data_IF_132974823549
#
_entry.id   IF_132974823549
#
_cell.length_a   1.000
_cell.length_b   1.000
_cell.length_c   1.000
_cell.angle_alpha   90.00
_cell.angle_beta   90.00
_cell.angle_gamma   90.00
#
_symmetry.space_group_name_H-M   'P 1'
#
loop_
_entity.id
_entity.type
_entity.pdbx_description
1 polymer ?
#
# COMPACT_ATOMS: atom_id res chain seq x y z
N UNK A 1 1.27 -38.53 16.34
CA UNK A 1 0.68 -37.40 16.45
C UNK A 1 2.15 -36.95 15.98
N UNK A 2 1.74 -36.44 14.49
CA UNK A 2 2.86 -35.86 14.02
C UNK A 2 2.68 -33.87 13.65
N UNK A 3 3.71 -33.32 14.62
CA UNK A 3 3.83 -32.14 15.23
C UNK A 3 4.45 -31.79 13.35
N UNK A 4 3.24 -30.80 13.08
CA UNK A 4 3.43 -30.04 12.17
C UNK A 4 4.16 -28.88 11.82
N UNK A 5 4.92 -29.10 11.77
CA UNK A 5 6.33 -27.90 11.68
C UNK A 5 5.80 -26.52 11.51
N UNK A 6 5.87 -25.69 12.68
CA UNK A 6 6.19 -24.17 12.32
C UNK A 6 6.96 -23.92 11.49
N UNK A 7 7.03 -24.24 10.17
CA UNK A 7 7.47 -23.83 9.01
C UNK A 7 6.81 -22.27 9.15
N UNK A 8 7.09 -21.29 9.81
CA UNK A 8 7.01 -19.27 10.35
C UNK A 8 7.56 -19.14 8.59
N UNK A 9 7.15 -19.49 7.30
CA UNK A 9 7.46 -18.50 6.23
C UNK A 9 6.46 -17.64 6.04
N UNK A 10 7.02 -16.26 6.20
CA UNK A 10 6.24 -15.36 6.15
C UNK A 10 6.32 -15.28 4.80
N UNK A 11 5.19 -15.77 3.98
CA UNK A 11 4.89 -15.47 3.03
C UNK A 11 4.18 -14.24 2.32
N UNK A 12 4.65 -13.61 1.07
CA UNK A 12 3.92 -12.17 0.99
C UNK A 12 2.41 -12.08 1.23
N UNK A 13 1.67 -13.16 1.18
CA UNK A 13 0.11 -13.24 1.30
C UNK A 13 0.21 -12.83 3.08
N UNK A 14 0.92 -13.02 3.89
CA UNK A 14 0.93 -12.71 4.91
C UNK A 14 1.69 -11.37 5.47
N UNK A 15 2.31 -10.82 4.35
CA UNK A 15 2.31 -9.36 4.46
C UNK A 15 1.37 -8.42 4.47
N UNK A 16 0.69 -8.92 3.24
CA UNK A 16 -0.27 -7.82 2.57
C UNK A 16 -1.44 -8.59 3.14
N UNK A 17 -1.85 -9.47 3.74
CA UNK A 17 -3.16 -10.29 4.78
C UNK A 17 -3.71 -8.90 4.89
N UNK A 18 -5.16 -8.66 4.44
CA UNK A 18 -6.19 -7.77 5.03
C UNK A 18 -5.40 -6.12 5.17
N UNK A 19 -4.10 -5.89 4.51
CA UNK A 19 -3.81 -4.36 4.77
C UNK A 19 -4.55 -3.66 3.23
N UNK A 20 -5.13 -2.05 3.68
CA UNK A 20 -6.14 -1.53 3.17
C UNK A 20 -5.12 -0.40 3.11
N UNK A 21 -4.50 -0.68 1.49
CA UNK A 21 -3.44 0.03 0.82
C UNK A 21 -3.81 1.34 0.02
N UNK A 22 -4.17 2.87 0.34
CA UNK A 22 -4.27 3.53 -0.19
C UNK A 22 -3.39 4.26 -1.80
N UNK A 23 -3.68 4.21 -2.87
CA UNK A 23 -3.00 4.46 -3.48
C UNK A 23 -3.25 6.32 -4.19
N UNK A 24 -2.10 7.47 -3.53
CA UNK A 24 -2.26 8.68 -4.42
C UNK A 24 -1.65 8.90 -5.35
N UNK A 25 -2.11 9.41 -6.35
CA UNK A 25 -2.14 10.32 -7.76
C UNK A 25 -1.71 11.27 -7.83
N UNK A 26 -0.23 11.36 -8.42
CA UNK A 26 0.49 13.07 -8.07
C UNK A 26 -0.51 14.21 -9.20
N UNK A 27 -1.06 13.57 -10.82
CA UNK A 27 -0.90 14.76 -11.49
C UNK A 27 -2.16 13.85 -12.19
N UNK A 28 -3.54 15.11 -12.41
CA UNK A 28 -4.36 14.42 -13.62
C UNK A 28 -3.90 14.52 -14.57
N UNK A 29 -2.93 14.85 -15.57
CA UNK A 29 -2.40 14.50 -16.54
C UNK A 29 -2.24 12.85 -17.33
N UNK A 30 -2.68 11.76 -16.82
CA UNK A 30 -2.66 10.84 -17.52
C UNK A 30 -1.73 9.50 -17.32
N UNK A 31 -0.29 10.19 -16.37
CA UNK A 31 0.54 9.04 -16.07
C UNK A 31 0.84 8.42 -15.09
N UNK A 32 -0.41 8.19 -14.30
CA UNK A 32 -0.90 7.81 -12.97
C UNK A 32 -1.55 6.76 -12.67
N UNK A 33 -2.40 6.69 -13.90
CA UNK A 33 -3.18 5.53 -14.00
C UNK A 33 -2.30 3.70 -13.94
N UNK A 34 -0.81 4.16 -14.38
CA UNK A 34 0.22 3.20 -14.43
C UNK A 34 0.48 2.64 -12.82
N UNK A 35 1.01 3.61 -12.11
CA UNK A 35 1.13 3.13 -10.46
C UNK A 35 0.55 1.81 -10.06
N UNK A 36 -0.37 2.80 -9.80
CA UNK A 36 -1.68 2.27 -9.19
C UNK A 36 -2.11 0.96 -9.81
N UNK A 37 -1.86 1.15 -10.92
CA UNK A 37 -2.32 -0.45 -11.85
C UNK A 37 -1.25 -1.19 -11.92
N UNK A 38 -0.39 -1.06 -11.53
CA UNK A 38 1.27 -1.90 -11.40
C UNK A 38 1.03 -2.42 -9.86
N UNK A 39 0.54 -1.80 -9.07
CA UNK A 39 0.21 -2.20 -7.47
C UNK A 39 -1.00 -3.06 -6.87
N UNK A 40 -1.62 -2.52 -7.46
CA UNK A 40 -2.97 -3.00 -7.36
C UNK A 40 -2.89 -4.83 -7.10
N UNK A 41 -2.85 -4.99 -8.78
CA UNK A 41 -2.57 -6.69 -8.65
C UNK A 41 -1.69 -7.09 -7.59
N UNK A 42 -0.47 -6.91 -7.19
CA UNK A 42 0.39 -7.16 -6.03
C UNK A 42 -0.32 -7.28 -4.82
N UNK A 43 -1.30 -6.13 -4.60
CA UNK A 43 -1.59 -6.41 -3.45
C UNK A 43 -2.69 -7.53 -3.26
N UNK A 44 -3.70 -7.57 -4.04
CA UNK A 44 -4.99 -8.40 -4.32
C UNK A 44 -4.23 -9.75 -4.04
N UNK A 45 -3.15 -9.98 -4.55
CA UNK A 45 -2.50 -11.42 -4.91
C UNK A 45 -2.15 -11.39 -3.63
N UNK A 46 -1.57 -10.57 -2.35
CA UNK A 46 -1.06 -10.93 -1.35
C UNK A 46 -2.32 -10.77 -0.55
N UNK A 47 -3.61 -10.41 -0.72
CA UNK A 47 -4.86 -10.62 -0.32
C UNK A 47 -4.83 -9.45 0.73
N UNK A 48 -4.46 -8.46 0.61
CA UNK A 48 -4.24 -6.64 0.89
C UNK A 48 -5.41 -6.15 -0.20
N UNK A 49 -5.94 -5.04 -0.25
CA UNK A 49 -7.13 -4.35 -0.55
C UNK A 49 -6.61 -3.01 -0.75
N UNK A 50 -6.26 -2.78 -2.52
CA UNK A 50 -5.77 -1.79 -2.41
C UNK A 50 -7.16 -0.64 -2.68
N UNK A 51 -6.80 1.03 -2.48
CA UNK A 51 -7.97 1.99 -2.34
C UNK A 51 -7.41 2.77 -3.53
N UNK A 52 -7.70 2.47 -4.41
CA UNK A 52 -7.13 4.24 -5.63
C UNK A 52 -7.85 5.71 -4.74
N UNK A 53 -6.59 6.47 -4.43
CA UNK A 53 -7.46 7.87 -4.04
C UNK A 53 -7.86 8.81 -4.71
N UNK A 54 -8.32 9.68 -4.55
CA UNK A 54 -8.78 10.88 -5.73
C UNK A 54 -7.99 11.75 -5.02
N UNK A 55 -7.01 12.68 -6.23
CA UNK A 55 -6.87 13.90 -5.89
C UNK A 55 -7.10 14.73 -5.57
N UNK A 56 -8.48 15.59 -5.53
CA UNK A 56 -9.13 16.40 -5.05
C UNK A 56 -9.75 16.50 -4.51
N UNK A 57 -10.33 15.32 -3.37
CA UNK A 57 -11.39 14.62 -2.38
C UNK A 57 -11.08 13.48 -1.77
N UNK A 58 -9.52 12.91 -1.24
CA UNK A 58 -9.29 11.95 -0.83
C UNK A 58 -9.86 11.73 0.29
N UNK A 59 -10.86 10.12 0.18
CA UNK A 59 -11.30 9.92 1.58
C UNK A 59 -10.19 8.57 2.11
N UNK A 60 -10.01 8.66 3.44
CA UNK A 60 -8.77 7.95 3.80
C UNK A 60 -9.60 6.92 4.93
N UNK A 61 -10.74 7.03 4.72
CA UNK A 61 -11.84 5.81 5.38
C UNK A 61 -10.77 4.42 5.42
N UNK A 62 -10.62 3.74 6.63
CA UNK A 62 -10.35 2.27 6.91
C UNK A 62 -8.87 2.01 5.65
N UNK A 63 -8.34 3.50 5.72
CA UNK A 63 -7.13 3.11 5.39
C UNK A 63 -5.18 3.12 5.92
N UNK A 64 -4.81 1.43 6.08
CA UNK A 64 -3.68 1.58 6.83
C UNK A 64 -2.92 2.17 6.88
N UNK A 65 -2.50 2.44 5.21
CA UNK A 65 -1.07 2.89 4.95
C UNK A 65 -1.37 3.83 3.23
N UNK A 66 -0.95 4.95 3.23
CA UNK A 66 -0.92 5.86 1.55
C UNK A 66 0.59 5.58 0.97
N UNK A 67 0.63 4.74 -0.12
CA UNK A 67 1.89 4.68 -1.16
C UNK A 67 1.59 5.83 -1.72
N UNK A 68 2.82 6.46 -2.06
CA UNK A 68 3.04 7.85 -3.10
C UNK A 68 4.42 7.11 -4.04
N UNK A 69 4.29 7.80 -5.08
CA UNK A 69 5.90 7.55 -5.99
C UNK A 69 6.78 8.42 -5.68
N UNK A 70 6.28 9.37 -5.17
CA UNK A 70 7.89 10.05 -4.82
C UNK A 70 7.50 11.08 -3.91
N UNK A 71 6.23 11.96 -3.91
CA UNK A 71 5.87 13.03 -2.70
C UNK A 71 4.34 12.91 -2.66
N UNK A 72 3.74 13.70 -1.54
CA UNK A 72 2.32 14.01 -1.30
C UNK A 72 2.20 15.24 -1.42
N UNK A 73 0.87 15.98 -1.92
CA UNK A 73 0.61 17.00 -1.38
C UNK A 73 0.29 17.74 -0.24
N UNK A 74 0.80 18.80 0.12
CA UNK A 74 1.19 19.06 1.63
C UNK A 74 -0.36 18.99 2.63
N UNK A 75 -1.43 19.45 1.95
CA UNK A 75 -2.47 19.37 2.31
C UNK A 75 -3.11 17.57 2.58
N UNK A 76 -2.84 17.16 1.68
CA UNK A 76 -3.05 15.54 1.95
C UNK A 76 -2.27 15.08 2.87
N UNK A 77 -0.89 15.28 2.90
CA UNK A 77 0.36 14.71 4.16
C UNK A 77 -0.61 15.31 5.35
N UNK A 78 -0.50 16.30 5.74
CA UNK A 78 -1.68 16.85 6.87
C UNK A 78 -2.93 16.02 6.97
N UNK A 79 -3.91 16.10 6.04
CA UNK A 79 -4.49 15.06 6.12
C UNK A 79 -4.40 13.36 6.66
N UNK A 80 -2.92 12.78 6.23
CA UNK A 80 -2.74 11.71 6.93
C UNK A 80 -2.32 11.95 8.53
N UNK A 81 -1.56 13.03 8.31
CA UNK A 81 -0.52 12.96 9.74
C UNK A 81 -2.19 12.98 10.60
N UNK A 82 -3.13 13.80 10.21
CA UNK A 82 -4.13 14.07 11.51
C UNK A 82 -5.03 12.31 11.47
N UNK A 83 -4.70 11.99 10.25
CA UNK A 83 -5.30 10.70 11.11
C UNK A 83 -4.54 9.23 10.99
N UNK A 84 -3.14 9.50 11.48
CA UNK A 84 -2.17 8.49 12.33
C UNK A 84 -1.90 7.43 11.25
N UNK A 85 -2.38 8.38 9.53
CA UNK A 85 -1.81 7.02 8.59
C UNK A 85 -0.61 7.68 7.88
N UNK A 86 0.22 5.81 7.89
CA UNK A 86 1.66 6.30 7.16
C UNK A 86 1.72 6.57 5.65
N UNK A 87 2.27 7.54 5.34
CA UNK A 87 2.51 8.13 4.06
C UNK A 87 4.02 7.64 3.50
N UNK A 88 3.72 6.32 2.83
CA UNK A 88 5.39 6.07 1.88
C UNK A 88 5.32 5.91 0.63
N UNK A 89 7.09 5.77 0.19
CA UNK A 89 6.78 5.89 -1.23
C UNK A 89 7.08 4.18 -1.70
N UNK A 90 6.88 4.29 -2.80
CA UNK A 90 6.15 2.96 -3.60
C UNK A 90 7.67 1.57 -3.27
N UNK A 91 8.90 2.66 -3.68
CA UNK A 91 10.29 1.70 -2.97
C UNK A 91 10.34 1.32 -1.88
N UNK A 92 9.64 1.61 -0.21
CA UNK A 92 9.34 1.31 0.22
C UNK A 92 8.44 -0.07 0.49
N UNK A 93 7.37 -0.07 0.06
CA UNK A 93 6.63 -1.15 -0.43
C UNK A 93 7.20 -2.53 -1.16
N UNK A 94 8.01 -1.65 -2.01
CA UNK A 94 8.98 -3.09 -2.84
C UNK A 94 10.24 -4.19 -2.05
N UNK A 95 10.76 -2.74 -1.27
CA UNK A 95 11.54 -3.54 -0.32
C UNK A 95 10.94 -4.81 0.56
N UNK A 96 10.14 -3.94 1.40
CA UNK A 96 9.47 -4.87 1.97
C UNK A 96 8.71 -6.64 1.58
N UNK A 97 8.68 -6.35 0.18
CA UNK A 97 7.67 -7.28 -0.57
C UNK A 97 8.76 -8.39 -0.68
N UNK A 98 10.19 -7.79 -1.36
CA UNK A 98 11.62 -8.73 -1.20
C UNK A 98 11.84 -8.60 -0.25
N UNK A 99 12.19 -7.81 1.10
CA UNK A 99 12.49 -8.48 2.44
C UNK A 99 11.49 -9.99 2.70
N UNK A 100 10.32 -9.87 2.73
CA UNK A 100 9.51 -10.59 3.40
C UNK A 100 10.11 -12.52 2.79
N UNK A 101 10.76 -12.53 2.35
CA UNK A 101 11.99 -13.87 2.04
C UNK A 101 13.23 -13.54 2.77
N UNK A 102 12.99 -13.95 3.75
CA UNK A 102 14.13 -14.47 5.06
C UNK A 102 13.77 -15.80 5.61
#
# INVERSE_FOLDING_TARGET
MILEDESSSGSIASLLDNLRTGFYPISLNGWQATSADWWMPIIEAGRGEPVLLSPREPVLDDVDLVVVRTHVPKEVQAMCDKAMIPVVIEDWLLENIIRGKK
#
